data_IF_554576781979
#
_entry.id   IF_554576781979
#
_cell.length_a   1.000
_cell.length_b   1.000
_cell.length_c   1.000
_cell.angle_alpha   90.00
_cell.angle_beta   90.00
_cell.angle_gamma   90.00
#
_symmetry.space_group_name_H-M   'P 1'
#
loop_
_entity.id
_entity.type
_entity.pdbx_description
1 polymer ?
#
# COMPACT_ATOMS: atom_id res chain seq x y z
N UNK A 1 -16.90 -29.08 8.10
CA UNK A 1 -15.72 -29.57 8.49
C UNK A 1 -15.37 -29.76 6.65
N UNK A 2 -15.27 -29.08 5.88
CA UNK A 2 -14.63 -29.58 4.53
C UNK A 2 -13.26 -29.61 4.69
N UNK A 3 -12.85 -31.03 3.98
CA UNK A 3 -11.69 -31.58 4.42
C UNK A 3 -10.63 -30.65 3.18
N UNK A 4 -10.48 -29.37 3.41
CA UNK A 4 -9.46 -28.43 2.45
C UNK A 4 -8.53 -28.43 3.54
N UNK A 5 -7.55 -28.51 3.29
CA UNK A 5 -5.90 -28.37 4.16
C UNK A 5 -6.24 -26.69 4.35
N UNK A 6 -5.84 -26.78 6.07
CA UNK A 6 -5.55 -25.28 6.09
C UNK A 6 -4.88 -24.38 4.90
N UNK A 7 -3.89 -24.82 4.81
CA UNK A 7 -2.65 -24.06 3.94
C UNK A 7 -3.69 -24.28 2.40
N UNK A 8 -4.21 -24.76 1.65
CA UNK A 8 -4.92 -24.33 0.64
C UNK A 8 -5.75 -23.17 0.55
N UNK A 9 -6.29 -23.22 1.92
CA UNK A 9 -7.22 -21.79 2.08
C UNK A 9 -6.65 -20.54 2.14
N UNK A 10 -5.33 -20.62 2.83
CA UNK A 10 -4.64 -19.37 3.27
C UNK A 10 -4.08 -19.14 1.75
N UNK A 11 -3.61 -20.01 0.97
CA UNK A 11 -3.04 -19.61 -0.72
C UNK A 11 -4.25 -19.58 -1.90
N UNK A 12 -5.40 -19.90 -1.56
CA UNK A 12 -6.11 -19.11 -1.87
C UNK A 12 -6.81 -17.72 -1.63
N UNK A 13 -6.97 -17.49 -0.47
CA UNK A 13 -7.76 -16.46 -0.06
C UNK A 13 -6.15 -15.03 -0.70
N UNK A 14 -5.15 -15.67 -0.47
CA UNK A 14 -3.70 -14.32 -0.66
C UNK A 14 -3.66 -14.53 -2.18
N UNK A 15 -3.95 -15.33 -3.47
CA UNK A 15 -4.31 -14.96 -4.41
C UNK A 15 -5.24 -14.16 -4.96
N UNK A 16 -7.12 -14.23 -3.65
CA UNK A 16 -7.68 -13.41 -4.61
C UNK A 16 -7.72 -12.33 -3.65
N UNK A 17 -6.84 -12.04 -2.67
CA UNK A 17 -6.93 -10.75 -1.89
C UNK A 17 -5.69 -9.84 -3.03
N UNK A 18 -5.10 -10.56 -3.63
CA UNK A 18 -3.58 -10.06 -4.60
C UNK A 18 -4.59 -9.46 -5.68
N UNK A 19 -5.41 -9.94 -6.06
CA UNK A 19 -5.84 -10.01 -7.37
C UNK A 19 -7.11 -8.98 -7.46
N UNK A 20 -7.56 -8.43 -6.02
CA UNK A 20 -8.41 -7.46 -6.07
C UNK A 20 -7.73 -5.93 -5.89
N UNK A 21 -6.30 -6.27 -5.50
CA UNK A 21 -5.44 -5.31 -6.02
C UNK A 21 -5.03 -5.00 -6.21
N UNK A 22 -4.78 -5.84 -7.72
CA UNK A 22 -4.15 -5.15 -9.08
C UNK A 22 -5.37 -4.78 -9.71
N UNK A 23 -6.35 -5.17 -9.28
CA UNK A 23 -8.06 -4.35 -10.36
C UNK A 23 -7.77 -3.20 -9.07
N UNK A 24 -7.76 -2.95 -8.02
CA UNK A 24 -7.57 -1.40 -7.24
C UNK A 24 -6.93 -0.74 -7.93
N UNK A 25 -5.40 -1.20 -8.08
CA UNK A 25 -3.99 -0.44 -8.54
C UNK A 25 -4.15 0.25 -9.98
N UNK A 26 -4.98 -0.74 -10.84
CA UNK A 26 -4.75 -0.33 -12.15
C UNK A 26 -6.16 0.50 -12.54
N UNK A 27 -7.24 0.72 -11.49
CA UNK A 27 -7.93 1.52 -11.82
C UNK A 27 -7.45 2.96 -11.21
N UNK A 28 -6.97 2.92 -10.33
CA UNK A 28 -6.16 4.01 -10.00
C UNK A 28 -5.44 4.76 -10.74
N UNK A 29 -4.33 4.14 -11.65
CA UNK A 29 -3.21 4.17 -12.36
C UNK A 29 -4.70 4.58 -13.38
N UNK A 30 -5.32 4.48 -13.96
CA UNK A 30 -6.13 4.25 -14.81
C UNK A 30 -6.78 6.18 -14.56
N UNK A 31 -7.18 6.65 -13.41
CA UNK A 31 -7.80 7.97 -13.13
C UNK A 31 -6.69 8.77 -13.31
N UNK A 32 -5.51 8.45 -12.39
CA UNK A 32 -4.38 9.34 -12.83
C UNK A 32 -3.77 9.98 -14.23
N UNK A 33 -4.13 8.00 -15.11
CA UNK A 33 -3.84 8.86 -16.65
C UNK A 33 -4.89 10.18 -17.40
N UNK A 34 -6.05 9.99 -16.56
CA UNK A 34 -7.09 10.70 -17.10
C UNK A 34 -7.39 12.34 -16.82
N UNK A 35 -6.58 12.34 -15.56
CA UNK A 35 -6.62 13.20 -14.75
C UNK A 35 -5.08 14.41 -15.68
N UNK A 36 -4.53 13.74 -16.29
CA UNK A 36 -3.40 14.36 -17.61
C UNK A 36 -2.43 15.24 -16.53
N UNK A 37 -2.43 15.34 -15.39
CA UNK A 37 -1.12 15.86 -14.79
C UNK A 37 -0.10 15.88 -15.50
N UNK A 38 0.96 17.23 -15.44
CA UNK A 38 1.96 17.22 -16.03
C UNK A 38 3.37 16.15 -15.32
N UNK A 39 3.38 16.21 -14.33
CA UNK A 39 3.68 15.44 -13.16
C UNK A 39 4.39 13.99 -14.05
N UNK A 40 2.81 13.49 -14.14
CA UNK A 40 2.61 12.02 -14.57
C UNK A 40 2.67 12.34 -16.07
N UNK A 41 2.97 12.95 -17.06
CA UNK A 41 3.00 12.89 -18.67
C UNK A 41 4.13 12.25 -18.99
N UNK A 42 5.11 12.07 -18.09
CA UNK A 42 6.88 11.37 -18.91
C UNK A 42 6.05 9.53 -18.65
N UNK A 43 6.58 9.01 -19.33
CA UNK A 43 6.58 7.38 -19.64
C UNK A 43 7.31 6.64 -17.89
N UNK A 44 8.10 7.32 -18.15
CA UNK A 44 9.09 6.97 -17.07
C UNK A 44 8.27 6.95 -16.00
N UNK A 45 7.67 8.01 -15.40
CA UNK A 45 6.74 8.47 -14.49
C UNK A 45 5.73 8.07 -14.22
N UNK A 46 4.79 7.28 -14.64
CA UNK A 46 3.68 6.20 -14.74
C UNK A 46 4.63 5.00 -14.69
N UNK A 47 5.49 4.39 -15.03
CA UNK A 47 5.74 3.31 -14.57
C UNK A 47 6.61 3.41 -13.41
N UNK A 48 7.35 3.83 -13.14
CA UNK A 48 7.47 4.06 -11.39
C UNK A 48 6.37 4.19 -11.00
N UNK A 49 5.41 4.88 -11.09
CA UNK A 49 4.43 4.86 -10.39
C UNK A 49 3.26 3.41 -10.20
N UNK A 50 3.47 2.32 -11.24
CA UNK A 50 2.72 1.25 -11.56
C UNK A 50 3.58 0.50 -10.69
N UNK A 51 4.85 0.50 -10.78
CA UNK A 51 6.15 -0.58 -9.88
C UNK A 51 5.72 -0.41 -8.31
N UNK A 52 6.26 1.02 -8.05
CA UNK A 52 5.62 0.85 -6.61
C UNK A 52 4.03 0.48 -6.28
N UNK A 53 3.21 0.61 -7.09
CA UNK A 53 1.94 0.04 -6.74
C UNK A 53 2.08 -1.54 -6.58
N UNK A 54 2.65 -1.90 -7.61
CA UNK A 54 2.80 -3.68 -7.42
C UNK A 54 3.62 -3.88 -6.41
N UNK A 55 5.06 -3.12 -5.63
CA UNK A 55 5.91 -3.96 -4.65
C UNK A 55 4.85 -3.20 -3.71
N UNK A 56 3.95 -2.14 -3.25
CA UNK A 56 3.07 -1.61 -1.94
C UNK A 56 2.23 -3.09 -1.78
N UNK A 57 1.53 -4.02 -2.97
CA UNK A 57 0.49 -4.97 -3.05
C UNK A 57 1.14 -6.15 -2.72
N UNK A 58 2.25 -6.39 -3.22
CA UNK A 58 2.84 -7.68 -2.36
C UNK A 58 4.06 -7.82 -1.02
N UNK A 59 4.32 -6.60 -0.72
CA UNK A 59 4.53 -5.76 0.73
C UNK A 59 3.49 -6.24 2.33
N UNK A 60 2.56 -5.45 1.32
CA UNK A 60 1.53 -5.23 2.43
C UNK A 60 0.73 -6.79 3.10
N UNK A 61 0.27 -7.00 1.54
CA UNK A 61 -0.51 -9.00 2.25
C UNK A 61 0.33 -9.48 2.76
N UNK A 62 1.14 -9.89 2.81
CA UNK A 62 1.96 -10.69 4.06
C UNK A 62 2.32 -9.77 5.35
N UNK A 63 2.08 -8.85 5.37
CA UNK A 63 1.99 -8.35 6.26
C UNK A 63 0.87 -8.57 7.42
N UNK A 64 -0.11 -8.06 6.50
CA UNK A 64 -1.27 -8.09 7.20
C UNK A 64 -2.07 -9.56 7.69
N UNK A 65 -1.10 -10.55 7.04
CA UNK A 65 -1.29 -11.55 7.29
C UNK A 65 -0.71 -12.28 8.78
N UNK A 66 0.77 -11.84 8.58
CA UNK A 66 1.74 -11.63 9.78
C UNK A 66 0.95 -11.25 10.54
N UNK A 67 0.49 -10.12 11.36
CA UNK A 67 -0.33 -9.59 11.79
C UNK A 67 -1.53 -10.02 12.01
N UNK A 68 -2.42 -10.96 11.45
CA UNK A 68 -3.25 -11.48 11.78
C UNK A 68 -3.46 -13.01 12.70
N UNK A 69 -2.19 -13.48 12.01
CA UNK A 69 -2.15 -14.66 13.23
C UNK A 69 -1.15 -13.95 14.97
N UNK A 70 -0.85 -12.64 15.10
CA UNK A 70 -0.54 -12.33 16.69
C UNK A 70 -1.90 -11.84 17.14
N UNK A 71 -3.32 -11.75 16.81
CA UNK A 71 -4.56 -11.80 17.35
C UNK A 71 -5.65 -12.58 16.68
N UNK A 72 -6.30 -12.86 18.00
CA UNK A 72 -7.27 -13.61 18.08
C UNK A 72 -8.75 -12.91 17.42
N UNK A 73 -8.88 -11.59 17.11
CA UNK A 73 -10.10 -10.95 16.48
C UNK A 73 -9.70 -10.40 15.58
N UNK A 74 -9.78 -10.66 14.16
CA UNK A 74 -9.60 -9.85 12.92
C UNK A 74 -9.81 -8.66 12.74
N UNK A 75 -11.16 -8.23 13.85
CA UNK A 75 -11.77 -6.30 13.56
C UNK A 75 -10.59 -5.52 14.49
N UNK A 76 -9.82 -6.68 15.37
CA UNK A 76 -9.08 -5.79 16.18
C UNK A 76 -7.63 -5.80 15.50
N UNK A 77 -7.16 -6.65 15.12
CA UNK A 77 -6.01 -6.35 13.42
C UNK A 77 -6.30 -5.60 12.72
N UNK A 78 -7.31 -5.38 12.26
CA UNK A 78 -7.57 -4.28 11.09
C UNK A 78 -7.02 -2.87 11.94
N UNK A 79 -7.84 -2.89 13.10
CA UNK A 79 -7.80 -1.29 13.66
C UNK A 79 -6.42 -1.15 13.82
N UNK A 80 -5.60 -2.38 14.35
CA UNK A 80 -4.16 -1.88 14.75
C UNK A 80 -3.72 -1.50 13.21
N UNK A 81 -3.51 -2.22 12.17
CA UNK A 81 -2.94 -2.14 11.32
C UNK A 81 -3.32 -0.95 10.35
N UNK A 82 -4.15 -0.28 10.20
CA UNK A 82 -4.77 1.09 9.88
C UNK A 82 -4.68 2.27 10.77
N UNK A 83 -4.43 1.92 12.12
CA UNK A 83 -3.55 3.00 12.90
C UNK A 83 -2.17 3.12 13.02
N UNK A 84 -1.27 2.08 12.92
CA UNK A 84 -0.04 1.97 12.28
C UNK A 84 0.63 2.54 11.48
N UNK A 85 -0.51 2.22 10.14
CA UNK A 85 -0.03 2.51 8.69
C UNK A 85 -0.48 4.33 9.09
N UNK A 86 -1.19 4.77 9.37
CA UNK A 86 -1.49 6.29 9.48
C UNK A 86 -0.76 7.27 10.13
N UNK A 87 -0.01 6.34 11.31
CA UNK A 87 0.75 7.21 12.27
C UNK A 87 2.37 7.03 11.59
N UNK A 88 2.16 5.69 10.76
CA UNK A 88 3.75 6.22 10.36
C UNK A 88 3.79 7.68 8.37
N UNK A 89 2.29 7.18 8.12
CA UNK A 89 2.34 8.54 7.05
C UNK A 89 2.28 10.01 8.01
N UNK A 90 1.71 9.91 8.74
CA UNK A 90 1.51 11.21 9.60
C UNK A 90 3.53 12.03 10.05
N UNK A 91 3.90 10.77 10.30
CA UNK A 91 5.36 11.08 10.98
C UNK A 91 6.26 11.09 10.04
N UNK A 92 6.02 10.68 8.66
CA UNK A 92 6.33 10.67 7.12
C UNK A 92 6.44 12.37 6.80
N UNK A 93 5.25 12.79 6.62
CA UNK A 93 4.75 14.18 6.37
C UNK A 93 5.49 14.99 7.07
N UNK A 94 5.46 15.03 8.48
CA UNK A 94 6.32 15.99 9.51
C UNK A 94 7.70 15.88 9.15
N UNK A 95 8.39 14.69 8.95
CA UNK A 95 10.17 14.61 8.12
C UNK A 95 10.14 15.47 7.43
N UNK A 96 9.17 15.02 6.18
CA UNK A 96 9.34 15.57 4.66
C UNK A 96 9.42 17.61 4.98
N UNK A 97 8.02 17.61 5.54
CA UNK A 97 8.14 19.02 5.89
C UNK A 97 9.37 19.88 6.58
N UNK A 98 9.57 19.01 7.45
CA UNK A 98 10.81 19.56 8.40
C UNK A 98 12.30 19.80 7.29
N UNK A 99 12.47 19.05 6.45
CA UNK A 99 13.63 19.00 5.43
C UNK A 99 13.25 19.86 4.43
N UNK A 100 11.51 20.30 3.95
CA UNK A 100 11.54 21.66 3.38
C UNK A 100 11.85 22.49 3.23
N UNK A 101 11.37 23.35 5.18
CA UNK A 101 12.00 24.19 5.63
C UNK A 101 13.37 24.58 5.84
N UNK A 102 14.14 23.28 6.38
CA UNK A 102 15.46 23.36 6.56
C UNK A 102 15.95 23.74 4.83
N UNK A 103 15.92 23.27 3.90
CA UNK A 103 16.47 23.47 2.36
C UNK A 103 16.12 24.66 2.17
N UNK A 104 14.65 25.18 2.79
CA UNK A 104 14.38 26.64 2.12
C UNK A 104 15.46 28.02 2.64
N UNK A 105 15.63 27.61 3.94
CA UNK A 105 16.55 28.55 4.96
C UNK A 105 18.14 28.33 4.64
N UNK A 106 18.56 27.29 3.83
CA UNK A 106 19.70 27.10 3.33
C UNK A 106 19.84 27.68 2.30
N UNK A 107 19.65 28.22 1.28
CA UNK A 107 19.06 28.81 -0.21
C UNK A 107 19.53 30.63 0.30
N UNK A 108 19.15 31.10 1.82
CA UNK A 108 18.99 32.63 1.35
C UNK A 108 20.44 33.25 1.63
#
# INVERSE_FOLDING_TARGET
MTGLSPWLYWLINFIYDFFNFCLTASLSLLIIFMIGMPIYRSSDSIVAMAILMAVYGISSIPVVYAISFMFTNPSTAYIVVTLASLTITFLTMLTTFYLQVTRCMATL
#
